data_IF_739283964104
#
_entry.id   IF_739283964104
#
_cell.length_a   1.000
_cell.length_b   1.000
_cell.length_c   1.000
_cell.angle_alpha   90.00
_cell.angle_beta   90.00
_cell.angle_gamma   90.00
#
_symmetry.space_group_name_H-M   'P 1'
#
loop_
_entity.id
_entity.type
_entity.pdbx_description
1 polymer ?
#
# COMPACT_ATOMS: atom_id res chain seq x y z
N UNK A 1 0.09 33.71 2.35
CA UNK A 1 -0.26 32.42 2.82
C UNK A 1 0.11 32.21 4.34
N UNK A 2 -1.61 32.14 4.95
CA UNK A 2 -1.72 32.57 6.40
C UNK A 2 -2.22 30.85 6.90
N UNK A 3 -1.59 30.38 7.65
CA UNK A 3 -1.91 28.69 8.17
C UNK A 3 -2.93 28.77 8.77
N UNK A 4 -3.28 29.47 9.19
CA UNK A 4 -5.02 28.93 10.32
C UNK A 4 -5.97 29.11 9.37
N UNK A 5 -5.26 30.16 8.09
CA UNK A 5 -6.51 30.30 6.93
C UNK A 5 -7.14 28.92 5.86
N UNK A 6 -5.79 28.31 5.81
CA UNK A 6 -5.28 27.57 5.11
C UNK A 6 -5.66 26.05 6.00
N UNK A 7 -5.99 26.15 7.52
CA UNK A 7 -6.08 25.18 7.88
C UNK A 7 -7.85 25.21 8.42
N UNK A 8 -8.13 26.12 8.22
CA UNK A 8 -10.00 26.35 8.56
C UNK A 8 -10.39 26.31 6.92
N UNK A 9 -9.67 26.40 5.93
CA UNK A 9 -10.15 26.02 4.52
C UNK A 9 -10.54 24.68 4.44
N UNK A 10 -8.79 23.68 5.16
CA UNK A 10 -9.15 22.55 5.53
C UNK A 10 -10.08 21.76 6.20
N UNK A 11 -10.33 22.12 6.80
CA UNK A 11 -12.02 21.47 8.07
C UNK A 11 -13.40 21.53 6.93
N UNK A 12 -13.20 22.45 5.75
CA UNK A 12 -14.41 22.44 5.00
C UNK A 12 -14.49 21.85 3.98
N UNK A 13 -13.30 20.68 3.59
CA UNK A 13 -13.18 20.20 2.66
C UNK A 13 -12.78 20.73 1.31
N UNK A 14 -12.37 22.26 1.34
CA UNK A 14 -12.04 22.81 0.13
C UNK A 14 -10.67 22.27 -0.35
N UNK A 15 -10.61 22.59 -1.48
CA UNK A 15 -9.33 22.43 -2.21
C UNK A 15 -8.16 23.03 -2.09
N UNK A 16 -6.96 22.46 -1.29
CA UNK A 16 -6.23 23.47 -1.33
C UNK A 16 -4.95 23.06 -2.60
N UNK A 17 -4.49 24.29 -3.02
CA UNK A 17 -3.63 24.25 -4.20
C UNK A 17 -2.26 23.02 -3.84
N UNK A 18 -1.68 23.17 -4.43
CA UNK A 18 0.30 22.64 -4.40
C UNK A 18 0.98 23.25 -3.89
N UNK A 19 0.87 24.42 -3.34
CA UNK A 19 1.49 25.77 -3.30
C UNK A 19 1.16 26.02 -1.35
N UNK A 20 -0.32 25.93 -1.42
CA UNK A 20 -0.90 25.82 0.02
C UNK A 20 -0.29 24.72 0.79
N UNK A 21 -0.37 23.37 0.00
CA UNK A 21 -0.04 21.93 1.06
C UNK A 21 1.35 22.26 1.16
N UNK A 22 2.30 22.70 0.27
CA UNK A 22 3.43 22.83 0.45
C UNK A 22 4.28 23.94 1.69
N UNK A 23 3.46 24.98 1.74
CA UNK A 23 3.25 25.87 3.05
C UNK A 23 2.63 25.35 3.69
N UNK A 24 1.83 24.33 4.11
CA UNK A 24 1.31 23.35 5.04
C UNK A 24 2.35 22.69 5.63
N UNK A 25 2.78 22.24 4.80
CA UNK A 25 3.86 20.96 4.86
C UNK A 25 5.11 21.49 5.82
N UNK A 26 5.29 22.79 5.06
CA UNK A 26 6.83 23.41 5.67
C UNK A 26 6.78 24.68 6.90
N UNK A 27 5.58 24.82 7.36
CA UNK A 27 5.60 26.11 8.56
C UNK A 27 3.82 25.80 9.07
N UNK A 28 3.54 24.48 9.09
CA UNK A 28 1.95 24.85 9.89
C UNK A 28 2.87 23.95 11.31
N UNK A 29 2.81 24.54 12.51
CA UNK A 29 2.66 23.68 13.97
C UNK A 29 2.11 22.04 13.40
N UNK A 30 2.67 21.06 13.93
CA UNK A 30 2.44 19.83 14.04
C UNK A 30 1.31 19.95 14.66
N UNK A 31 0.99 20.37 15.79
CA UNK A 31 0.00 20.04 16.85
C UNK A 31 -1.59 20.16 15.99
N UNK A 32 -1.59 21.64 15.70
CA UNK A 32 -2.71 21.98 15.05
C UNK A 32 -2.56 21.11 13.35
N UNK A 33 -1.94 20.72 12.81
CA UNK A 33 -1.90 19.95 11.72
C UNK A 33 -2.50 18.20 11.79
N UNK A 34 -1.66 17.90 12.97
CA UNK A 34 -2.89 16.76 13.98
C UNK A 34 -4.07 16.77 13.98
N UNK A 35 -4.56 17.80 14.65
CA UNK A 35 -5.97 18.24 15.39
C UNK A 35 -7.08 18.45 13.72
N UNK A 36 -6.61 18.77 13.19
CA UNK A 36 -7.17 19.26 11.61
C UNK A 36 -7.17 17.54 10.78
N UNK A 37 -6.47 16.88 11.21
CA UNK A 37 -6.29 15.59 10.19
C UNK A 37 -7.22 14.85 11.13
N UNK A 38 -7.29 14.70 12.29
CA UNK A 38 -8.58 14.16 13.40
C UNK A 38 -9.59 14.65 13.09
N UNK A 39 -10.03 16.09 13.16
CA UNK A 39 -11.30 16.54 13.05
C UNK A 39 -11.77 16.04 11.68
N UNK A 40 -10.83 16.04 10.52
CA UNK A 40 -11.16 15.47 8.87
C UNK A 40 -11.71 13.91 8.96
N UNK A 41 -11.02 13.34 9.65
CA UNK A 41 -11.08 11.76 10.16
C UNK A 41 -12.82 11.62 10.42
N UNK A 42 -12.99 12.70 11.51
CA UNK A 42 -14.18 12.12 12.51
C UNK A 42 -15.13 12.21 11.46
N UNK A 43 -15.03 13.67 10.27
CA UNK A 43 -16.01 13.80 9.40
C UNK A 43 -16.51 12.75 8.45
N UNK A 44 -15.25 12.09 7.60
CA UNK A 44 -15.02 10.77 6.72
C UNK A 44 -15.82 9.91 7.25
N UNK A 45 -15.40 9.94 8.97
CA UNK A 45 -15.77 8.71 9.78
C UNK A 45 -16.97 8.79 10.93
N UNK A 46 -17.88 9.29 10.64
CA UNK A 46 -18.75 9.76 11.80
C UNK A 46 -19.26 8.95 13.04
N UNK A 47 -19.17 7.71 12.29
CA UNK A 47 -19.27 6.29 13.62
C UNK A 47 -18.12 6.03 14.34
N UNK A 48 -16.83 6.28 14.24
CA UNK A 48 -15.94 6.49 14.80
C UNK A 48 -14.73 5.35 15.24
N UNK A 49 -15.40 4.02 14.53
CA UNK A 49 -15.16 2.71 14.32
C UNK A 49 -13.56 2.61 13.34
N UNK A 50 -13.07 1.98 13.77
CA UNK A 50 -11.36 1.79 12.76
C UNK A 50 -12.03 0.18 12.76
N UNK A 51 -11.43 -0.27 12.01
CA UNK A 51 -11.27 -1.41 10.86
C UNK A 51 -10.23 -1.79 11.17
N UNK A 52 -10.12 -3.41 10.63
CA UNK A 52 -8.31 -3.72 10.80
C UNK A 52 -8.85 -5.06 9.48
N UNK A 53 -7.85 -5.65 8.97
CA UNK A 53 -7.73 -6.95 7.88
C UNK A 53 -6.79 -7.70 8.25
N UNK A 54 -7.09 -8.40 8.23
CA UNK A 54 -5.54 -10.10 8.38
C UNK A 54 -5.84 -10.39 6.88
N UNK A 55 -4.69 -9.45 6.63
CA UNK A 55 -4.44 -10.42 5.30
C UNK A 55 -3.37 -10.96 4.93
N UNK A 56 -2.52 -11.75 3.88
CA UNK A 56 -1.05 -11.72 3.98
C UNK A 56 -0.75 -11.48 2.40
N UNK A 57 0.59 -10.68 2.88
CA UNK A 57 1.52 -10.48 1.68
C UNK A 57 2.21 -11.98 1.06
N UNK A 58 1.68 -12.34 -0.21
CA UNK A 58 2.73 -13.20 -0.73
C UNK A 58 3.16 -12.56 -2.21
N UNK A 59 4.76 -12.55 -2.29
CA UNK A 59 5.05 -12.20 -3.43
C UNK A 59 4.67 -13.10 -4.76
N UNK A 60 4.55 -12.70 -6.06
CA UNK A 60 4.82 -13.61 -6.99
C UNK A 60 6.40 -13.63 -7.45
N UNK A 61 7.07 -13.05 -7.46
CA UNK A 61 8.72 -13.39 -7.37
C UNK A 61 9.01 -11.82 -7.03
N UNK A 62 10.67 -11.86 -6.95
CA UNK A 62 11.71 -10.82 -6.19
C UNK A 62 12.45 -10.38 -7.53
N UNK A 63 12.18 -11.24 -8.90
CA UNK A 63 12.51 -10.63 -9.94
C UNK A 63 12.03 -9.57 -10.33
N UNK A 64 12.88 -8.27 -10.60
CA UNK A 64 12.75 -7.09 -11.20
C UNK A 64 13.89 -6.46 -11.99
N UNK A 65 13.23 -5.66 -13.39
CA UNK A 65 13.86 -4.95 -13.87
C UNK A 65 14.00 -3.35 -13.63
N UNK A 66 13.45 -2.82 -12.78
CA UNK A 66 13.28 -1.46 -12.21
C UNK A 66 14.22 -0.77 -11.47
N UNK A 67 15.18 -1.94 -11.10
CA UNK A 67 16.40 -1.87 -10.08
C UNK A 67 15.98 -0.38 -8.65
N UNK A 68 14.74 -0.16 -8.18
CA UNK A 68 14.48 0.94 -7.68
C UNK A 68 15.76 0.55 -6.28
N UNK A 69 16.47 2.40 -6.16
CA UNK A 69 17.37 2.39 -5.21
C UNK A 69 16.89 2.28 -4.02
N UNK A 70 16.16 2.75 -3.45
CA UNK A 70 15.42 2.07 -1.79
C UNK A 70 14.58 0.56 -1.62
N UNK A 71 14.47 -0.22 -2.93
CA UNK A 71 13.79 -1.18 -2.62
C UNK A 71 15.18 -2.72 -2.46
N UNK A 72 14.62 -3.16 -0.94
CA UNK A 72 15.79 -4.37 -0.43
C UNK A 72 14.77 -5.47 -1.22
N UNK A 73 13.63 -5.42 -1.45
CA UNK A 73 13.34 -6.19 -2.11
C UNK A 73 14.00 -7.48 -3.26
N UNK A 74 13.85 -6.69 -4.20
CA UNK A 74 14.17 -7.11 -5.65
C UNK A 74 15.55 -7.82 -5.79
N UNK A 75 15.51 -8.74 -6.50
CA UNK A 75 16.67 -8.76 -7.31
C UNK A 75 16.90 -9.08 -8.77
N UNK A 76 17.75 -8.60 -9.65
CA UNK A 76 18.51 -8.67 -11.16
C UNK A 76 18.00 -9.96 -11.81
N UNK A 77 17.52 -10.23 -12.77
CA UNK A 77 17.26 -11.12 -13.58
C UNK A 77 18.95 -12.17 -13.41
N UNK A 78 18.99 -13.67 -12.79
CA UNK A 78 19.77 -13.88 -12.77
C UNK A 78 20.53 -14.23 -11.20
N UNK A 79 20.24 -13.81 -10.63
CA UNK A 79 20.43 -13.39 -8.75
C UNK A 79 20.43 -14.85 -8.38
N UNK A 80 21.29 -15.04 -7.57
CA UNK A 80 21.47 -16.18 -7.12
C UNK A 80 20.03 -16.32 -5.88
N UNK A 81 19.36 -15.59 -5.28
CA UNK A 81 18.44 -15.69 -4.65
C UNK A 81 17.23 -15.09 -5.26
N UNK A 82 16.95 -15.29 -6.70
CA UNK A 82 15.81 -15.36 -7.62
C UNK A 82 14.82 -16.23 -7.44
N UNK A 83 13.66 -15.80 -7.41
CA UNK A 83 12.39 -16.85 -7.24
C UNK A 83 11.54 -16.17 -7.91
N UNK A 84 10.73 -17.53 -8.24
CA UNK A 84 9.18 -16.87 -8.75
C UNK A 84 8.53 -18.44 -7.67
N UNK A 85 7.29 -18.02 -7.35
CA UNK A 85 6.34 -18.86 -6.34
C UNK A 85 5.76 -19.28 -6.63
N UNK A 86 5.81 -20.74 -6.27
CA UNK A 86 4.81 -21.82 -6.62
C UNK A 86 3.55 -22.01 -6.00
N UNK A 87 2.59 -22.76 -6.81
CA UNK A 87 1.06 -22.93 -6.07
C UNK A 87 1.45 -23.61 -4.52
N UNK A 88 2.06 -24.64 -4.62
CA UNK A 88 2.01 -24.80 -2.82
C UNK A 88 2.41 -23.44 -2.29
N UNK A 89 3.38 -23.18 -2.22
CA UNK A 89 3.61 -21.83 -1.71
C UNK A 89 2.38 -21.31 -1.18
N UNK A 90 1.95 -20.62 -2.62
CA UNK A 90 0.96 -20.10 -2.40
C UNK A 90 -0.63 -20.53 -1.47
N UNK A 91 -1.23 -21.89 -1.60
CA UNK A 91 -1.87 -22.44 -0.79
C UNK A 91 -1.63 -22.89 0.56
N UNK A 92 -0.29 -23.14 0.88
CA UNK A 92 0.20 -23.24 2.39
C UNK A 92 0.03 -21.71 2.56
N UNK A 93 0.21 -20.33 2.50
CA UNK A 93 0.56 -18.92 2.63
C UNK A 93 -1.18 -19.52 3.20
N UNK A 94 -2.06 -19.43 2.16
CA UNK A 94 -3.51 -19.24 1.85
C UNK A 94 -4.10 -19.88 3.10
N UNK A 95 -4.02 -21.08 3.26
CA UNK A 95 -4.05 -21.88 4.59
C UNK A 95 -4.20 -21.51 5.78
N UNK A 96 -3.03 -21.22 5.73
CA UNK A 96 -2.28 -20.16 7.45
C UNK A 96 -3.31 -19.10 6.99
N UNK A 97 -3.55 -18.30 6.21
CA UNK A 97 -3.83 -16.65 6.80
C UNK A 97 -5.73 -17.46 6.57
N UNK A 98 -6.35 -18.22 6.20
CA UNK A 98 -7.36 -18.54 6.75
C UNK A 98 -7.70 -19.33 8.14
N UNK A 99 -6.74 -20.35 8.58
CA UNK A 99 -6.65 -20.42 9.85
C UNK A 99 -6.44 -19.42 10.92
N UNK A 100 -5.80 -17.75 10.64
CA UNK A 100 -5.87 -16.91 11.50
C UNK A 100 -6.97 -15.83 11.21
N UNK A 101 -8.14 -16.47 10.75
CA UNK A 101 -9.26 -15.58 10.16
C UNK A 101 -9.43 -14.78 9.44
N UNK A 102 -7.75 -14.26 8.44
CA UNK A 102 -7.83 -13.36 7.71
C UNK A 102 -8.66 -13.99 5.99
N UNK A 103 -9.38 -13.31 5.17
CA UNK A 103 -9.80 -13.58 4.22
C UNK A 103 -8.95 -12.51 2.65
N UNK A 104 -7.95 -12.21 2.81
CA UNK A 104 -7.24 -11.28 1.73
C UNK A 104 -5.93 -11.52 1.58
N UNK A 105 -5.82 -12.14 0.17
CA UNK A 105 -4.65 -11.94 -0.27
C UNK A 105 -3.96 -10.87 -0.58
N UNK A 106 -2.59 -10.57 -0.55
CA UNK A 106 -2.19 -9.08 -1.30
C UNK A 106 -1.30 -9.97 -2.36
N UNK A 107 -1.26 -10.04 -3.50
CA UNK A 107 -0.71 -10.28 -4.34
C UNK A 107 0.35 -9.33 -5.01
N UNK A 108 1.47 -9.00 -4.75
CA UNK A 108 2.71 -8.29 -5.30
C UNK A 108 3.94 -9.08 -5.75
N UNK A 109 4.60 -8.23 -6.10
CA UNK A 109 6.24 -8.71 -7.00
C UNK A 109 6.87 -7.66 -7.74
N UNK A 110 8.19 -8.21 -7.96
CA UNK A 110 9.19 -8.07 -9.05
C UNK A 110 8.27 -7.59 -9.97
N UNK A 111 8.87 -7.03 -11.00
CA UNK A 111 8.95 -6.35 -12.70
C UNK A 111 9.66 -7.83 -13.69
N UNK A 112 9.26 -9.17 -13.59
CA UNK A 112 10.17 -9.83 -13.89
C UNK A 112 9.65 -9.63 -15.61
N UNK A 113 10.65 -10.28 -16.57
CA UNK A 113 10.66 -9.91 -17.84
C UNK A 113 10.27 -11.07 -18.70
N UNK A 114 9.92 -11.95 -18.09
CA UNK A 114 9.42 -13.47 -18.80
C UNK A 114 8.04 -13.97 -18.39
N UNK A 115 7.64 -13.62 -17.49
CA UNK A 115 6.26 -14.26 -16.89
C UNK A 115 5.19 -13.27 -17.68
N UNK A 116 5.12 -12.55 -18.12
CA UNK A 116 4.33 -12.22 -19.70
C UNK A 116 2.79 -12.18 -18.57
N UNK A 117 1.65 -11.79 -19.16
CA UNK A 117 -0.09 -11.79 -18.74
C UNK A 117 -0.31 -13.11 -18.43
N UNK A 118 0.14 -14.41 -19.21
CA UNK A 118 -0.69 -15.85 -18.68
C UNK A 118 -0.08 -16.19 -17.36
N UNK A 119 0.78 -15.73 -17.09
CA UNK A 119 1.34 -16.34 -15.48
C UNK A 119 0.51 -15.83 -14.44
N UNK A 120 0.11 -14.74 -14.56
CA UNK A 120 -1.12 -13.64 -13.61
C UNK A 120 -1.97 -14.46 -13.47
N UNK A 121 -2.61 -14.57 -15.24
CA UNK A 121 -3.77 -14.92 -15.52
C UNK A 121 -3.92 -16.51 -15.14
N UNK A 122 -3.08 -17.58 -15.03
CA UNK A 122 -3.06 -18.65 -14.54
C UNK A 122 -2.85 -18.23 -13.43
N UNK A 123 -2.20 -17.96 -12.35
CA UNK A 123 -2.02 -17.90 -11.06
C UNK A 123 -3.18 -17.23 -10.09
N UNK A 124 -4.32 -16.54 -10.76
CA UNK A 124 -5.03 -15.72 -10.46
C UNK A 124 -6.72 -16.98 -10.61
N UNK A 125 -6.67 -18.05 -11.66
CA UNK A 125 -6.94 -18.58 -12.04
C UNK A 125 -6.63 -20.22 -10.91
N UNK A 126 -5.69 -20.47 -10.42
CA UNK A 126 -4.86 -21.19 -9.61
C UNK A 126 -5.29 -21.15 -8.16
N UNK A 127 -5.98 -19.74 -7.74
CA UNK A 127 -6.11 -18.66 -6.35
C UNK A 127 -7.17 -19.28 -5.90
N UNK A 128 -7.97 -18.97 -6.90
CA UNK A 128 -9.70 -18.98 -6.96
C UNK A 128 -9.77 -19.98 -7.10
#
# INVERSE_FOLDING_TARGET
MHTDELLQRALQFEFLTKEEGLHLFTKAPLPDLMNVADELRKLQVPHGKVTWQIDRNVNTTNVCIANCKFCNFYRIPGHPEAYITNMDTYRKKIKETIRYGGDQLLLQGGHHPELGLQFYVDTFRAIK
#
